data_IF_399021054559
#
_entry.id   IF_399021054559
#
_cell.length_a   1.000
_cell.length_b   1.000
_cell.length_c   1.000
_cell.angle_alpha   90.00
_cell.angle_beta   90.00
_cell.angle_gamma   90.00
#
_symmetry.space_group_name_H-M   'P 1'
#
loop_
_entity.id
_entity.type
_entity.pdbx_description
1 polymer ?
#
# COMPACT_ATOMS: atom_id res chain seq x y z
N UNK A 1 14.26 5.00 7.97
CA UNK A 1 12.74 5.84 8.34
C UNK A 1 11.72 4.17 8.06
N UNK A 2 10.88 3.91 7.05
CA UNK A 2 9.76 3.17 7.08
C UNK A 2 10.58 1.78 6.88
N UNK A 3 11.72 1.50 6.46
CA UNK A 3 12.26 0.29 6.56
C UNK A 3 12.74 -0.41 7.91
N UNK A 4 12.88 0.49 8.91
CA UNK A 4 13.00 0.22 10.16
C UNK A 4 12.11 -0.12 10.39
N UNK A 5 10.68 0.44 10.51
CA UNK A 5 9.33 0.35 11.46
C UNK A 5 9.04 -0.55 10.82
N UNK A 6 9.47 -1.42 10.03
CA UNK A 6 8.61 -2.80 9.04
C UNK A 6 9.58 -3.96 10.10
N UNK A 7 11.07 -3.75 9.69
CA UNK A 7 11.96 -4.66 10.41
C UNK A 7 11.66 -4.68 11.94
N UNK A 8 11.36 -3.70 12.48
CA UNK A 8 10.98 -4.05 13.94
C UNK A 8 9.59 -4.44 14.16
N UNK A 9 8.66 -4.13 13.57
CA UNK A 9 7.40 -4.70 13.52
C UNK A 9 7.62 -6.48 12.83
N UNK A 10 8.33 -6.51 12.08
CA UNK A 10 8.49 -7.94 11.74
C UNK A 10 9.04 -9.05 12.72
N UNK A 11 9.97 -8.00 13.67
CA UNK A 11 10.53 -9.07 14.56
C UNK A 11 9.41 -9.22 15.67
N UNK A 12 9.39 -8.22 16.49
CA UNK A 12 7.75 -8.59 17.17
C UNK A 12 7.12 -9.45 16.82
N UNK A 13 6.33 -9.96 15.46
CA UNK A 13 5.36 -10.40 15.35
C UNK A 13 6.05 -11.94 15.11
N UNK A 14 7.46 -12.31 15.26
CA UNK A 14 7.72 -13.68 15.19
C UNK A 14 7.90 -13.57 13.76
N UNK A 15 8.14 -12.75 12.76
CA UNK A 15 7.90 -12.93 11.47
C UNK A 15 9.84 -13.32 10.71
N UNK A 16 10.08 -13.98 10.12
CA UNK A 16 11.88 -13.96 9.69
C UNK A 16 12.07 -12.74 9.05
N UNK A 17 13.47 -12.91 8.34
CA UNK A 17 14.07 -11.46 7.98
C UNK A 17 13.12 -10.63 6.76
N UNK A 18 13.26 -9.42 6.93
CA UNK A 18 12.52 -8.76 6.01
C UNK A 18 13.77 -8.22 4.76
N UNK A 19 13.87 -8.53 3.82
CA UNK A 19 14.92 -7.81 2.52
C UNK A 19 13.90 -7.03 2.09
N UNK A 20 15.09 -6.15 1.57
CA UNK A 20 14.50 -4.69 0.42
C UNK A 20 14.76 -5.35 -0.63
N UNK A 21 14.13 -4.46 -1.63
CA UNK A 21 13.95 -4.72 -3.01
C UNK A 21 14.23 -3.01 -3.64
N UNK A 22 14.90 -2.35 -3.87
CA UNK A 22 15.09 -1.26 -4.60
C UNK A 22 15.12 -0.73 -5.86
N UNK A 23 14.16 -0.31 -5.87
CA UNK A 23 13.98 0.73 -7.61
C UNK A 23 13.53 1.86 -7.51
N UNK A 24 15.13 2.86 -7.75
CA UNK A 24 14.72 4.25 -7.82
C UNK A 24 14.58 4.71 -9.18
N UNK A 25 14.37 4.09 -10.18
CA UNK A 25 14.08 4.86 -11.39
C UNK A 25 13.31 3.61 -11.96
N UNK A 26 12.08 4.01 -13.11
CA UNK A 26 11.25 4.04 -13.76
C UNK A 26 11.82 2.50 -14.62
N UNK A 27 13.37 2.71 -14.66
CA UNK A 27 14.41 1.90 -15.34
C UNK A 27 14.60 0.46 -14.86
N UNK A 28 14.94 0.96 -13.31
CA UNK A 28 15.48 0.14 -12.41
C UNK A 28 13.79 -1.10 -12.35
N UNK A 29 12.94 -0.25 -11.61
CA UNK A 29 11.44 -0.81 -11.70
C UNK A 29 11.11 -2.29 -13.01
N UNK A 30 11.10 -1.34 -13.92
CA UNK A 30 11.26 -2.31 -15.42
C UNK A 30 11.93 -3.70 -15.72
N UNK A 31 13.67 -3.63 -15.41
CA UNK A 31 14.35 -4.90 -15.06
C UNK A 31 13.60 -5.39 -14.12
N UNK A 32 13.35 -5.72 -13.16
CA UNK A 32 12.54 -6.52 -12.13
C UNK A 32 12.59 -8.03 -12.52
N UNK A 33 12.05 -8.76 -12.16
CA UNK A 33 12.11 -10.51 -12.56
C UNK A 33 11.66 -11.22 -11.43
N UNK A 34 10.11 -11.57 -11.55
CA UNK A 34 10.13 -12.35 -10.36
C UNK A 34 10.74 -13.03 -9.05
N UNK A 35 11.97 -13.23 -9.98
CA UNK A 35 13.14 -14.02 -9.14
C UNK A 35 13.70 -13.35 -7.71
N UNK A 36 13.93 -11.51 -8.21
CA UNK A 36 13.96 -10.67 -7.14
C UNK A 36 13.31 -11.30 -6.03
N UNK A 37 12.02 -11.70 -5.82
CA UNK A 37 11.59 -12.01 -4.22
C UNK A 37 11.67 -13.80 -4.28
N UNK A 38 12.80 -14.32 -4.57
CA UNK A 38 13.32 -15.94 -4.20
C UNK A 38 13.08 -15.57 -2.63
N UNK A 39 12.98 -16.56 -2.21
CA UNK A 39 12.84 -16.98 -0.59
C UNK A 39 11.94 -16.10 0.22
N UNK A 40 11.27 -14.92 -0.17
CA UNK A 40 10.20 -14.51 0.10
C UNK A 40 8.94 -15.21 0.50
N UNK A 41 7.95 -14.83 1.44
CA UNK A 41 6.97 -15.80 1.96
C UNK A 41 5.67 -14.65 1.58
N UNK A 42 6.10 -13.35 1.63
CA UNK A 42 5.28 -12.19 1.12
C UNK A 42 5.85 -10.78 0.82
N UNK A 43 5.53 -9.77 0.76
CA UNK A 43 5.26 -8.33 -0.11
C UNK A 43 5.08 -7.34 0.46
N UNK A 44 5.60 -6.48 0.68
CA UNK A 44 4.41 -4.85 1.24
C UNK A 44 5.52 -4.13 0.44
N UNK A 45 4.53 -3.13 -0.31
CA UNK A 45 4.98 -2.28 -0.86
C UNK A 45 4.87 -0.81 -0.37
N UNK A 46 6.11 0.14 -0.26
CA UNK A 46 6.01 1.29 0.55
C UNK A 46 5.53 2.44 -0.49
N UNK A 47 5.09 3.46 0.54
CA UNK A 47 4.78 4.04 -0.94
C UNK A 47 5.61 5.28 -1.25
N UNK A 48 5.71 5.57 -2.74
CA UNK A 48 6.29 6.25 -3.43
C UNK A 48 5.92 6.71 -4.66
N UNK A 49 6.29 7.99 -4.96
CA UNK A 49 5.65 8.02 -6.75
C UNK A 49 5.76 7.31 -7.56
N UNK A 50 6.97 7.18 -7.40
CA UNK A 50 7.22 6.08 -9.09
C UNK A 50 6.83 4.92 -8.44
N UNK A 51 6.44 3.90 -7.78
CA UNK A 51 5.74 3.16 -7.65
C UNK A 51 4.45 3.32 -7.73
N UNK A 52 3.60 4.08 -7.56
CA UNK A 52 2.41 4.43 -7.64
C UNK A 52 1.85 4.75 -9.25
N UNK A 53 2.74 5.57 -9.97
CA UNK A 53 2.77 6.00 -11.15
C UNK A 53 3.03 4.40 -12.22
N UNK A 54 3.92 3.35 -12.08
CA UNK A 54 3.79 2.00 -12.43
C UNK A 54 3.39 1.31 -11.33
N UNK A 55 2.33 1.37 -10.70
CA UNK A 55 1.65 0.39 -9.92
C UNK A 55 1.13 -0.85 -10.87
N UNK A 56 0.55 -1.01 -11.58
CA UNK A 56 0.31 -2.06 -12.63
C UNK A 56 1.26 -3.16 -12.78
N UNK A 57 2.53 -2.79 -13.23
CA UNK A 57 3.56 -2.99 -13.61
C UNK A 57 4.07 -3.91 -12.09
N UNK A 58 4.33 -3.18 -10.83
CA UNK A 58 4.53 -4.46 -9.67
C UNK A 58 3.59 -5.05 -9.54
N UNK A 59 2.27 -4.76 -9.64
CA UNK A 59 1.21 -5.80 -9.29
C UNK A 59 1.61 -6.91 -10.37
N UNK A 60 1.60 -6.85 -11.71
CA UNK A 60 2.02 -8.02 -12.19
C UNK A 60 3.25 -8.84 -11.82
N UNK A 61 4.25 -7.82 -11.51
CA UNK A 61 5.29 -8.19 -11.28
C UNK A 61 5.52 -9.51 -9.75
N UNK A 62 4.56 -8.65 -9.16
CA UNK A 62 4.52 -9.55 -7.76
C UNK A 62 3.24 -10.75 -7.87
N UNK A 63 2.39 -10.63 -8.61
CA UNK A 63 1.22 -11.48 -9.42
C UNK A 63 1.79 -12.62 -9.52
N UNK A 64 3.29 -12.70 -10.51
CA UNK A 64 4.04 -13.62 -11.40
C UNK A 64 4.76 -14.30 -10.62
N UNK A 65 5.22 -13.80 -9.08
CA UNK A 65 6.08 -14.71 -8.19
C UNK A 65 5.22 -15.22 -7.49
N UNK A 66 3.96 -15.10 -7.17
CA UNK A 66 2.63 -15.63 -6.34
C UNK A 66 2.69 -15.54 -4.88
N UNK A 67 3.07 -14.28 -4.94
CA UNK A 67 3.15 -14.11 -3.68
C UNK A 67 1.98 -13.15 -2.79
N UNK A 68 1.41 -13.61 -1.75
CA UNK A 68 0.78 -12.50 -1.06
C UNK A 68 1.06 -10.79 -0.87
N UNK A 69 0.61 -9.77 -1.27
CA UNK A 69 1.38 -8.48 -0.89
C UNK A 69 0.44 -7.59 -0.37
N UNK A 70 0.93 -6.53 0.06
CA UNK A 70 0.14 -5.56 1.12
C UNK A 70 0.26 -4.40 0.09
N UNK A 71 -0.30 -3.63 -0.47
CA UNK A 71 -0.22 -2.31 -0.86
C UNK A 71 -0.60 -0.87 0.01
N UNK A 72 0.24 0.12 -0.50
CA UNK A 72 0.00 1.44 0.18
C UNK A 72 -1.57 2.31 0.11
N UNK A 73 -1.77 2.12 -1.28
CA UNK A 73 -2.89 2.61 -1.75
C UNK A 73 -4.37 1.38 -2.46
N UNK A 74 -5.32 1.96 -2.16
CA UNK A 74 -6.22 1.62 -2.89
C UNK A 74 -6.54 0.90 -4.38
N UNK A 75 -5.90 1.64 -5.25
CA UNK A 75 -5.54 1.81 -6.82
C UNK A 75 -4.74 0.51 -6.87
N UNK A 76 -3.86 -0.19 -5.97
CA UNK A 76 -2.98 -1.16 -6.58
C UNK A 76 -3.95 -2.66 -6.07
N UNK A 77 -5.28 -2.40 -5.54
CA UNK A 77 -6.16 -3.40 -5.26
C UNK A 77 -7.02 -3.44 -6.24
N UNK A 78 -7.79 -2.47 -6.88
CA UNK A 78 -8.23 -2.19 -8.03
C UNK A 78 -7.78 -2.39 -9.25
N UNK A 79 -6.14 -2.45 -9.48
CA UNK A 79 -5.25 -2.81 -10.71
C UNK A 79 -4.84 -4.27 -10.65
N UNK A 80 -5.53 -4.97 -9.47
CA UNK A 80 -5.34 -6.59 -9.10
C UNK A 80 -4.30 -7.25 -8.37
N UNK A 81 -4.15 -5.56 -7.21
CA UNK A 81 -3.27 -6.11 -6.17
C UNK A 81 -4.17 -7.30 -5.33
N UNK A 82 -3.41 -7.70 -4.06
CA UNK A 82 -4.32 -8.33 -3.28
C UNK A 82 -5.21 -8.08 -1.89
N UNK A 83 -4.37 -7.03 -1.52
CA UNK A 83 -4.76 -6.35 -0.10
C UNK A 83 -4.47 -4.64 -0.67
N UNK A 84 -4.91 -3.92 -0.06
CA UNK A 84 -3.76 -2.52 0.21
C UNK A 84 -4.81 -2.04 1.47
N UNK A 85 -3.80 -1.52 2.65
CA UNK A 85 -4.29 -0.40 4.07
C UNK A 85 -3.53 0.64 3.23
N UNK A 86 -4.04 2.17 3.59
CA UNK A 86 -3.69 2.89 3.40
C UNK A 86 -4.93 4.36 3.39
N UNK A 87 -4.39 5.79 3.97
CA UNK A 87 -4.92 7.00 4.13
C UNK A 87 -5.84 6.63 2.87
N UNK A 88 -7.30 7.21 3.64
CA UNK A 88 -8.23 7.35 2.07
C UNK A 88 -8.19 8.88 1.66
N UNK A 89 -7.39 8.75 0.42
CA UNK A 89 -6.87 10.05 -0.16
C UNK A 89 -8.10 11.11 -0.22
N UNK A 90 -9.25 10.69 -0.73
CA UNK A 90 -10.92 11.43 -0.95
C UNK A 90 -10.79 12.41 0.52
N UNK A 91 -10.41 11.29 1.50
CA UNK A 91 -10.85 12.16 3.09
C UNK A 91 -9.83 13.45 2.86
N UNK A 92 -8.69 13.04 2.62
CA UNK A 92 -7.65 13.81 2.58
C UNK A 92 -7.58 15.20 1.88
N UNK A 93 -8.23 14.87 0.92
CA UNK A 93 -8.57 16.17 -0.29
C UNK A 93 -9.61 17.07 0.54
N UNK A 94 -10.58 16.39 0.85
CA UNK A 94 -11.63 16.89 1.34
C UNK A 94 -11.46 17.73 2.72
N UNK A 95 -10.64 17.17 3.50
CA UNK A 95 -10.02 18.30 5.10
C UNK A 95 -9.27 19.55 4.04
N UNK A 96 -8.57 19.07 3.32
CA UNK A 96 -7.58 20.25 2.48
C UNK A 96 -8.49 21.26 2.46
N UNK A 97 -9.36 21.04 1.57
CA UNK A 97 -10.68 21.74 1.15
C UNK A 97 -10.94 23.28 2.52
N UNK A 98 -10.87 22.35 3.72
CA UNK A 98 -11.40 23.17 4.98
C UNK A 98 -10.42 24.24 5.13
N UNK A 99 -8.98 23.56 4.72
CA UNK A 99 -7.83 24.84 5.07
C UNK A 99 -7.42 25.74 3.69
N UNK A 100 -8.05 25.71 2.67
CA UNK A 100 -8.06 26.31 1.54
C UNK A 100 -9.14 27.91 2.07
N UNK A 101 -10.31 27.08 2.58
CA UNK A 101 -11.55 27.79 3.16
C UNK A 101 -10.93 28.60 4.20
N UNK A 102 -10.43 28.13 5.17
CA UNK A 102 -10.49 28.92 6.14
C UNK A 102 -8.64 30.00 5.71
N UNK A 103 -7.73 29.56 5.26
CA UNK A 103 -6.99 30.42 4.38
C UNK A 103 -7.69 31.65 3.58
N UNK A 104 -8.12 31.46 2.78
CA UNK A 104 -9.35 32.19 1.87
C UNK A 104 -9.96 33.38 2.75
N UNK A 105 -10.83 33.01 4.02
CA UNK A 105 -11.00 33.62 4.91
C UNK A 105 -9.93 34.35 5.59
N UNK A 106 -9.18 34.62 5.76
CA UNK A 106 -7.55 34.90 6.19
C UNK A 106 -7.11 34.47 7.52
N UNK A 107 -7.27 32.75 7.52
CA UNK A 107 -6.31 32.59 8.51
C UNK A 107 -4.94 32.44 7.69
N UNK A 108 -3.85 32.41 8.52
CA UNK A 108 -2.36 32.54 8.31
C UNK A 108 -2.19 30.95 8.27
N UNK A 109 -1.43 31.00 7.18
CA UNK A 109 -0.82 29.26 7.22
C UNK A 109 -0.34 28.92 8.36
N UNK A 110 0.55 29.31 8.69
CA UNK A 110 1.65 29.23 9.77
C UNK A 110 0.73 29.05 11.43
N UNK A 111 -0.42 29.38 11.37
CA UNK A 111 -1.29 29.08 12.54
C UNK A 111 -2.55 28.31 12.51
N UNK A 112 -2.35 27.50 11.37
CA UNK A 112 -2.76 26.40 11.37
C UNK A 112 -2.12 24.95 11.60
N UNK A 113 -2.77 24.17 12.74
CA UNK A 113 -2.61 22.80 12.80
C UNK A 113 -1.65 21.63 11.92
N UNK A 114 -0.63 20.78 11.94
CA UNK A 114 -0.80 19.97 11.11
C UNK A 114 -1.36 18.93 11.50
N UNK A 115 -2.23 18.53 10.65
CA UNK A 115 -3.05 16.95 10.74
C UNK A 115 -2.43 16.03 9.82
N UNK A 116 -2.40 14.62 10.72
CA UNK A 116 -2.58 13.21 10.19
C UNK A 116 -3.65 13.20 9.52
N UNK A 117 -3.14 11.95 8.50
CA UNK A 117 -4.57 11.40 8.02
C UNK A 117 -5.36 10.62 9.05
N UNK A 118 -6.78 10.40 9.57
CA UNK A 118 -7.20 9.76 10.42
C UNK A 118 -8.24 8.77 9.89
N UNK A 119 -8.55 8.49 8.79
CA UNK A 119 -9.16 7.61 7.75
C UNK A 119 -8.21 6.84 6.77
N UNK A 120 -8.32 5.76 7.21
CA UNK A 120 -7.56 4.34 6.47
C UNK A 120 -8.52 3.37 6.04
N UNK A 121 -8.43 3.28 4.44
CA UNK A 121 -9.23 2.17 3.69
C UNK A 121 -8.15 0.72 3.76
N UNK A 122 -8.70 -0.46 4.47
CA UNK A 122 -8.57 -1.52 4.36
C UNK A 122 -9.24 -2.15 2.71
N UNK A 123 -8.72 -2.69 1.91
CA UNK A 123 -9.29 -3.38 0.81
C UNK A 123 -8.79 -4.61 0.51
N UNK A 124 -9.78 -5.98 0.36
CA UNK A 124 -8.97 -7.15 -0.12
C UNK A 124 -9.72 -7.18 -1.54
N UNK A 125 -9.12 -8.04 -1.78
CA UNK A 125 -9.32 -8.43 -3.45
C UNK A 125 -9.34 -10.20 -3.97
N UNK A 126 -10.16 -10.49 -3.55
CA UNK A 126 -11.16 -11.86 -3.62
C UNK A 126 -10.87 -12.77 -4.92
N UNK A 127 -11.17 -11.81 -5.92
CA UNK A 127 -10.31 -12.20 -7.20
C UNK A 127 -8.90 -12.85 -7.51
N UNK A 128 -8.32 -11.98 -6.79
CA UNK A 128 -6.69 -11.87 -6.83
C UNK A 128 -6.58 -13.29 -5.72
N UNK A 129 -6.60 -13.05 -4.54
CA UNK A 129 -6.69 -14.32 -3.25
C UNK A 129 -7.01 -15.83 -4.50
N UNK A 130 -7.86 -16.02 -5.32
CA UNK A 130 -8.28 -17.34 -5.58
C UNK A 130 -7.65 -17.70 -6.80
N UNK A 131 -7.12 -16.57 -7.70
CA UNK A 131 -6.42 -16.70 -8.88
C UNK A 131 -4.59 -16.64 -8.31
N UNK A 132 -4.00 -16.68 -6.74
CA UNK A 132 -2.96 -16.81 -6.83
C UNK A 132 -3.34 -18.03 -5.75
N UNK A 133 -4.36 -18.48 -5.64
CA UNK A 133 -4.69 -19.54 -4.76
C UNK A 133 -4.61 -19.63 -2.65
N UNK A 134 -5.02 -18.46 -2.45
CA UNK A 134 -5.46 -17.97 -1.23
C UNK A 134 -6.21 -18.44 -1.05
N UNK A 135 -6.72 -18.73 0.69
CA UNK A 135 -7.82 -18.22 0.83
C UNK A 135 -7.48 -17.18 2.18
N UNK A 136 -8.45 -16.30 1.92
CA UNK A 136 -8.42 -15.19 3.12
C UNK A 136 -9.32 -15.48 4.12
N UNK A 137 -8.85 -15.41 5.87
CA UNK A 137 -9.37 -15.71 7.14
C UNK A 137 -10.92 -15.06 6.95
N UNK A 138 -11.61 -15.25 7.65
CA UNK A 138 -13.05 -14.51 7.50
C UNK A 138 -12.64 -13.38 8.39
N UNK A 139 -11.72 -13.52 9.29
CA UNK A 139 -11.50 -12.61 10.14
C UNK A 139 -11.03 -11.08 9.58
N UNK A 140 -10.25 -11.76 8.71
CA UNK A 140 -9.43 -10.41 8.05
C UNK A 140 -10.84 -9.65 7.05
N UNK A 141 -11.24 -11.08 6.03
CA UNK A 141 -12.61 -10.10 5.54
C UNK A 141 -13.90 -9.56 6.32
N UNK A 142 -13.76 -9.55 7.63
CA UNK A 142 -15.01 -8.93 8.77
C UNK A 142 -14.03 -7.23 8.89
N UNK A 143 -13.07 -7.45 8.59
CA UNK A 143 -12.12 -6.15 9.12
C UNK A 143 -11.64 -5.10 7.96
N UNK A 144 -12.39 -6.05 6.85
CA UNK A 144 -11.93 -4.77 5.43
C UNK A 144 -13.17 -3.80 5.18
N UNK A 145 -13.06 -2.69 4.87
CA UNK A 145 -13.69 -1.91 4.41
C UNK A 145 -14.37 -1.94 3.43
N UNK A 146 -13.77 -2.48 2.73
CA UNK A 146 -14.39 -3.14 1.24
C UNK A 146 -13.45 -4.91 0.62
N UNK A 147 -14.28 -5.20 0.09
CA UNK A 147 -13.89 -6.44 -0.71
C UNK A 147 -14.14 -6.63 -2.14
N UNK A 148 -13.13 -6.70 -2.72
CA UNK A 148 -13.26 -6.78 -4.73
C UNK A 148 -13.77 -8.17 -5.00
N UNK A 149 -15.04 -8.18 -5.62
CA UNK A 149 -15.61 -9.86 -5.59
C UNK A 149 -15.36 -10.43 -7.65
#
# INVERSE_FOLDING_TARGET
>A
MAFEQTETAARLLGLGSVAIVEAETSAALRALRPAVFSGASAVIVIPDGVFYTYRRDIVRLINAARLPAMYPEREYADDGGLMSYGANVSDNFRRAADYVDRILKGAKPADLPIQEPVKFDFVVNLRTAQELGFTIPQLILARADEVIE
#
